data_IF_614896355224
#
_entry.id   IF_614896355224
#
_cell.length_a   1.000
_cell.length_b   1.000
_cell.length_c   1.000
_cell.angle_alpha   90.00
_cell.angle_beta   90.00
_cell.angle_gamma   90.00
#
_symmetry.space_group_name_H-M   'P 1'
#
loop_
_entity.id
_entity.type
_entity.pdbx_description
1 polymer ?
#
# COMPACT_ATOMS: atom_id res chain seq x y z
N UNK A 1 1.63 10.53 7.50
CA UNK A 1 0.63 9.93 7.64
C UNK A 1 -0.49 10.70 7.02
N UNK A 2 -1.69 10.70 5.87
CA UNK A 2 -2.13 11.24 6.02
C UNK A 2 -3.47 12.05 6.86
N UNK A 3 -3.36 13.73 6.81
CA UNK A 3 -3.85 14.76 7.80
C UNK A 3 -5.42 14.45 8.24
N UNK A 4 -5.93 14.73 7.06
CA UNK A 4 -7.30 14.68 6.48
C UNK A 4 -8.17 14.49 4.96
N UNK A 5 -9.18 14.18 4.73
CA UNK A 5 -9.94 14.40 3.61
C UNK A 5 -10.42 15.92 3.59
N UNK A 6 -10.10 16.31 2.77
CA UNK A 6 -10.63 17.91 2.27
C UNK A 6 -12.09 18.06 1.61
N UNK A 7 -13.36 19.06 1.80
CA UNK A 7 -14.46 19.08 2.03
C UNK A 7 -15.44 18.19 2.85
N UNK A 8 -14.64 17.21 3.92
CA UNK A 8 -15.46 16.33 5.19
C UNK A 8 -15.01 17.38 6.44
N UNK A 9 -15.64 17.31 7.63
CA UNK A 9 -16.01 17.28 8.71
C UNK A 9 -14.63 16.33 9.38
N UNK A 10 -13.95 16.78 10.45
CA UNK A 10 -12.50 15.95 10.68
C UNK A 10 -12.73 14.76 11.55
N UNK A 11 -14.14 14.56 11.55
CA UNK A 11 -15.06 13.51 12.63
C UNK A 11 -15.36 12.31 11.43
N UNK A 12 -15.50 12.86 10.55
CA UNK A 12 -15.74 12.00 9.26
C UNK A 12 -14.75 11.48 8.43
N UNK A 13 -14.16 12.57 8.30
CA UNK A 13 -12.56 12.24 7.58
C UNK A 13 -11.79 11.31 8.17
N UNK A 14 -11.86 10.91 9.42
CA UNK A 14 -11.13 9.82 10.44
C UNK A 14 -12.13 8.67 10.74
N UNK A 15 -13.06 8.37 10.38
CA UNK A 15 -13.70 7.46 10.42
C UNK A 15 -13.45 6.79 9.18
N UNK A 16 -13.49 7.50 7.76
CA UNK A 16 -12.98 6.78 6.70
C UNK A 16 -11.77 6.71 6.48
N UNK A 17 -10.70 7.53 7.29
CA UNK A 17 -9.10 7.00 6.72
C UNK A 17 -8.82 5.81 7.92
N UNK A 18 -9.27 5.61 8.72
CA UNK A 18 -8.99 4.59 10.05
C UNK A 18 -9.68 3.30 9.31
N UNK A 19 -11.01 3.59 8.19
CA UNK A 19 -11.32 2.18 7.81
C UNK A 19 -10.38 1.78 6.14
N UNK A 20 -9.61 2.85 6.03
CA UNK A 20 -8.75 2.62 4.81
C UNK A 20 -7.59 1.89 5.21
N UNK A 21 -6.73 2.87 6.24
CA UNK A 21 -5.98 2.05 7.45
C UNK A 21 -6.20 0.64 8.14
N UNK A 22 -7.41 0.57 8.31
CA UNK A 22 -7.83 -1.30 9.02
C UNK A 22 -7.67 -2.18 7.36
N UNK A 23 -8.06 -1.73 6.59
CA UNK A 23 -7.70 -2.57 4.90
C UNK A 23 -6.37 -3.19 5.33
N UNK A 24 -5.28 -2.16 5.37
CA UNK A 24 -4.07 -2.73 4.78
C UNK A 24 -3.08 -3.21 6.33
N UNK A 25 -3.47 -2.38 7.32
CA UNK A 25 -3.06 -2.92 8.38
C UNK A 25 -3.44 -4.04 9.00
N UNK A 26 -4.92 -4.51 8.91
CA UNK A 26 -4.92 -5.80 9.49
C UNK A 26 -5.28 -6.79 9.00
N UNK A 27 -4.95 -6.31 7.59
CA UNK A 27 -5.41 -7.66 6.37
C UNK A 27 -3.43 -8.19 6.70
N UNK A 28 -3.55 -9.51 6.78
CA UNK A 28 -2.22 -10.35 6.74
C UNK A 28 -2.31 -11.06 5.59
N UNK A 29 -2.89 -11.12 4.83
CA UNK A 29 -3.00 -11.67 3.07
C UNK A 29 -2.07 -10.84 2.47
N UNK A 30 -1.85 -9.97 2.59
CA UNK A 30 -1.54 -8.71 1.82
C UNK A 30 -0.22 -7.82 2.23
N UNK A 31 0.58 -8.45 3.14
CA UNK A 31 1.27 -7.96 3.83
C UNK A 31 2.56 -9.38 3.82
N UNK A 32 4.13 -8.52 3.77
CA UNK A 32 5.03 -9.33 3.88
C UNK A 32 6.11 -8.85 4.97
N UNK A 33 6.77 -9.40 5.50
CA UNK A 33 7.32 -9.31 6.21
C UNK A 33 8.67 -10.18 6.69
N UNK A 34 9.67 -9.16 6.20
CA UNK A 34 11.10 -9.36 5.46
C UNK A 34 12.07 -9.69 6.92
N UNK A 35 12.85 -10.92 6.72
CA UNK A 35 13.97 -11.14 7.91
C UNK A 35 15.01 -10.70 7.26
N UNK A 36 15.94 -9.69 7.61
CA UNK A 36 17.28 -9.49 6.99
C UNK A 36 17.92 -10.05 7.15
N UNK A 37 18.80 -10.47 6.25
CA UNK A 37 20.44 -11.22 6.64
C UNK A 37 21.50 -10.50 5.44
N UNK A 38 22.68 -10.93 5.95
CA UNK A 38 23.61 -10.83 5.36
C UNK A 38 23.67 -10.42 3.67
N UNK A 39 23.92 -10.02 3.10
CA UNK A 39 24.39 -9.47 1.76
C UNK A 39 22.58 -8.96 0.80
N UNK A 40 21.89 -9.03 1.51
CA UNK A 40 20.16 -9.06 0.99
C UNK A 40 20.28 -7.71 0.88
N UNK A 41 19.60 -7.53 -0.27
CA UNK A 41 18.82 -6.28 -1.16
C UNK A 41 17.02 -6.42 -1.40
N UNK A 42 16.35 -5.43 -0.51
CA UNK A 42 15.21 -5.55 -1.36
C UNK A 42 14.52 -4.58 -1.83
N UNK A 43 13.63 -4.83 -3.09
CA UNK A 43 13.31 -3.33 -3.72
C UNK A 43 11.55 -3.61 -4.17
N UNK A 44 10.86 -2.35 -3.52
CA UNK A 44 9.42 -2.20 -3.34
C UNK A 44 9.16 -1.02 -4.35
N UNK A 45 7.84 -0.93 -5.34
CA UNK A 45 7.54 -0.02 -6.19
C UNK A 45 6.41 0.47 -5.06
N UNK A 46 7.40 2.10 -4.79
CA UNK A 46 6.81 2.86 -3.74
C UNK A 46 4.98 3.49 -3.99
N UNK A 47 4.79 3.66 -5.34
CA UNK A 47 3.81 3.26 -6.33
C UNK A 47 2.19 2.70 -5.33
N UNK A 48 2.57 1.73 -5.18
CA UNK A 48 1.37 0.66 -4.80
C UNK A 48 1.75 0.15 -3.53
N UNK A 49 3.03 0.58 -2.75
CA UNK A 49 3.23 -0.26 -1.53
C UNK A 49 3.44 0.68 -0.15
N UNK A 50 3.40 0.02 1.24
CA UNK A 50 3.27 0.66 2.30
C UNK A 50 4.31 -0.04 3.37
N UNK A 51 5.30 0.77 3.63
CA UNK A 51 6.41 -0.18 4.53
C UNK A 51 6.87 0.19 5.75
N UNK A 52 6.99 -0.36 6.93
CA UNK A 52 7.23 -0.42 8.15
C UNK A 52 8.85 -0.48 9.24
N UNK A 53 9.37 -0.06 9.42
CA UNK A 53 10.56 -0.71 10.02
C UNK A 53 9.54 -1.02 11.58
N UNK A 54 10.02 -2.37 11.61
CA UNK A 54 9.69 -3.26 13.31
C UNK A 54 10.68 -2.84 14.22
N UNK A 55 10.25 -2.27 15.17
CA UNK A 55 11.59 -2.14 16.21
C UNK A 55 11.31 -3.00 17.34
N UNK A 56 11.51 -4.04 16.81
CA UNK A 56 11.74 -5.38 17.79
C UNK A 56 12.74 -5.79 18.50
N UNK A 57 13.72 -5.11 17.66
CA UNK A 57 14.90 -5.27 18.72
C UNK A 57 15.23 -4.20 19.90
N UNK A 58 14.19 -3.71 19.76
CA UNK A 58 14.14 -2.64 21.05
C UNK A 58 15.55 -1.79 21.34
N UNK A 59 16.67 -1.73 20.15
CA UNK A 59 17.47 -0.54 20.47
C UNK A 59 18.73 -1.64 20.81
N UNK A 60 18.80 -2.74 20.82
CA UNK A 60 19.87 -3.86 21.65
C UNK A 60 20.95 -4.18 20.58
N UNK A 61 20.46 -4.12 19.36
CA UNK A 61 21.58 -3.98 18.31
C UNK A 61 21.56 -2.87 17.18
N UNK A 62 22.70 -2.05 16.98
CA UNK A 62 22.49 -0.97 15.96
C UNK A 62 22.33 -1.88 14.61
N UNK A 63 21.43 -1.22 14.00
CA UNK A 63 20.24 -1.71 12.39
C UNK A 63 20.50 -0.22 12.10
N UNK A 64 21.57 -0.59 10.52
CA UNK A 64 22.35 0.03 9.31
C UNK A 64 21.53 -0.29 7.94
N UNK A 65 20.69 0.54 7.36
CA UNK A 65 20.75 0.10 6.06
C UNK A 65 21.13 1.19 4.71
N UNK A 66 21.65 0.70 3.76
CA UNK A 66 21.39 2.00 2.96
C UNK A 66 20.65 2.04 1.68
N UNK A 67 19.93 3.12 1.46
CA UNK A 67 18.58 3.40 0.66
C UNK A 67 19.03 3.99 -0.25
N UNK A 68 18.57 3.59 -1.80
CA UNK A 68 18.51 4.37 -3.00
C UNK A 68 17.16 4.71 -3.01
N UNK A 69 16.88 5.40 -3.67
CA UNK A 69 14.79 5.97 -4.12
C UNK A 69 15.18 7.07 -5.63
N UNK A 70 14.82 5.75 -6.58
CA UNK A 70 14.43 6.91 -8.09
C UNK A 70 12.97 7.61 -7.98
N UNK A 71 12.86 9.02 -8.67
CA UNK A 71 12.26 9.87 -8.79
C UNK A 71 10.96 9.60 -9.22
N UNK A 72 9.75 9.77 -9.04
CA UNK A 72 8.54 9.42 -10.06
C UNK A 72 7.63 10.57 -10.01
N UNK A 73 6.99 10.27 -11.19
CA UNK A 73 6.07 11.34 -11.63
C UNK A 73 4.76 11.38 -10.13
N UNK A 74 4.14 13.18 -10.41
CA UNK A 74 3.43 13.31 -9.72
C UNK A 74 1.94 12.33 -9.76
N UNK A 75 1.55 11.91 -8.78
CA UNK A 75 0.04 11.28 -8.70
C UNK A 75 -1.12 12.20 -9.35
N UNK A 76 -1.96 10.91 -10.09
CA UNK A 76 -3.06 11.76 -10.36
C UNK A 76 -4.14 10.62 -10.53
N UNK A 77 -5.23 10.50 -10.30
CA UNK A 77 -6.64 9.77 -10.66
C UNK A 77 -6.91 9.67 -12.03
N UNK A 78 -7.28 8.32 -12.35
CA UNK A 78 -7.81 8.10 -13.68
C UNK A 78 -9.12 7.22 -13.45
N UNK A 79 -10.27 7.95 -14.03
CA UNK A 79 -11.83 7.37 -13.71
C UNK A 79 -11.22 5.84 -14.41
N UNK A 80 -10.66 5.61 -16.22
CA UNK A 80 -10.92 4.79 -16.76
C UNK A 80 -10.11 3.91 -16.48
N UNK A 81 -8.68 3.92 -15.45
CA UNK A 81 -7.94 2.89 -14.71
C UNK A 81 -8.92 1.45 -14.89
N UNK A 82 -8.14 0.63 -15.26
CA UNK A 82 -8.62 -1.38 -14.91
C UNK A 82 -8.55 -1.42 -13.71
N UNK A 83 -9.37 -2.30 -13.00
CA UNK A 83 -8.98 -2.94 -11.62
C UNK A 83 -8.23 -4.21 -11.63
N UNK A 84 -7.30 -4.18 -10.57
CA UNK A 84 -6.03 -5.67 -10.69
C UNK A 84 -6.78 -6.77 -11.49
N UNK A 85 -8.10 -7.22 -11.50
CA UNK A 85 -8.70 -8.19 -11.88
C UNK A 85 -8.73 -8.03 -13.48
N UNK A 86 -9.31 -6.82 -13.54
CA UNK A 86 -9.38 -6.46 -15.22
C UNK A 86 -8.01 -6.61 -15.72
N UNK A 87 -6.99 -5.74 -15.21
CA UNK A 87 -5.60 -5.71 -15.90
C UNK A 87 -4.91 -7.00 -15.99
N UNK A 88 -5.17 -8.28 -14.98
CA UNK A 88 -4.78 -9.32 -15.21
C UNK A 88 -5.61 -10.60 -15.86
N UNK A 89 -6.70 -10.15 -16.74
CA UNK A 89 -7.54 -11.09 -17.28
C UNK A 89 -7.86 -12.05 -16.53
N UNK A 90 -8.34 -11.62 -15.31
CA UNK A 90 -8.89 -13.07 -14.48
C UNK A 90 -10.58 -12.78 -13.95
N UNK A 91 -11.22 -12.01 -14.57
CA UNK A 91 -13.00 -11.53 -14.16
C UNK A 91 -13.18 -12.69 -14.89
N UNK A 92 -14.04 -13.18 -13.85
CA UNK A 92 -15.39 -14.28 -14.17
C UNK A 92 -16.64 -13.30 -15.00
N UNK A 93 -17.29 -14.71 -15.33
CA UNK A 93 -18.38 -14.06 -15.92
C UNK A 93 -19.51 -13.34 -15.61
N UNK A 94 -19.83 -13.27 -14.25
CA UNK A 94 -20.62 -12.43 -13.78
C UNK A 94 -19.70 -10.95 -13.96
N UNK A 95 -18.74 -11.16 -13.14
CA UNK A 95 -17.70 -9.39 -13.19
C UNK A 95 -18.01 -8.64 -14.13
N UNK A 96 -17.45 -9.81 -15.27
CA UNK A 96 -17.62 -9.02 -16.91
C UNK A 96 -19.25 -8.61 -17.05
N UNK A 97 -20.00 -9.66 -16.87
CA UNK A 97 -21.62 -8.74 -16.55
C UNK A 97 -22.04 -7.67 -16.31
N UNK A 98 -21.27 -7.60 -14.71
CA UNK A 98 -21.71 -6.53 -13.86
C UNK A 98 -20.79 -5.19 -14.65
N UNK A 99 -19.79 -4.96 -15.01
CA UNK A 99 -18.96 -4.30 -15.92
C UNK A 99 -19.32 -3.95 -17.45
N UNK A 100 -20.43 -4.95 -17.86
CA UNK A 100 -20.47 -4.62 -18.89
C UNK A 100 -19.91 -4.22 -20.36
N UNK A 101 -18.73 -5.37 -19.75
CA UNK A 101 -17.52 -5.95 -20.74
C UNK A 101 -17.65 -7.21 -21.10
#
# INVERSE_FOLDING_TARGET
MTDHIVGLDKAESDVILNYLYDVYEKNVDIQLRFKWTPGTSALWDNRITIHNASWDYAGKHPRHGTRVTSLAEVPYFDASAPTRRQALGLLDDEEKKELGI
#
